data_IF_826160868462
#
_entry.id   IF_826160868462
#
_cell.length_a   1.000
_cell.length_b   1.000
_cell.length_c   1.000
_cell.angle_alpha   90.00
_cell.angle_beta   90.00
_cell.angle_gamma   90.00
#
_symmetry.space_group_name_H-M   'P 1'
#
loop_
_entity.id
_entity.type
_entity.pdbx_description
1 polymer ?
#
# COMPACT_ATOMS: atom_id res chain seq x y z
N UNK A 1 -28.43 -7.76 -28.67
CA UNK A 1 -28.74 -6.43 -28.02
C UNK A 1 -27.16 -6.79 -26.80
N UNK A 2 -26.19 -5.46 -27.04
CA UNK A 2 -24.79 -5.85 -26.07
C UNK A 2 -25.14 -6.26 -24.79
N UNK A 3 -24.00 -6.81 -23.95
CA UNK A 3 -24.00 -6.50 -22.49
C UNK A 3 -24.47 -5.26 -22.03
N UNK A 4 -23.98 -4.67 -22.02
CA UNK A 4 -23.83 -3.11 -21.51
C UNK A 4 -25.25 -2.55 -21.49
N UNK A 5 -26.04 -3.11 -22.84
CA UNK A 5 -27.68 -2.49 -23.22
C UNK A 5 -28.70 -3.07 -22.42
N UNK A 6 -28.07 -4.69 -22.50
CA UNK A 6 -29.04 -5.55 -21.30
C UNK A 6 -28.92 -5.26 -19.66
N UNK A 7 -27.64 -4.74 -19.32
CA UNK A 7 -27.28 -4.03 -17.78
C UNK A 7 -28.03 -2.85 -17.86
N UNK A 8 -27.92 -2.20 -19.00
CA UNK A 8 -29.10 -0.17 -18.43
C UNK A 8 -30.46 -1.04 -18.85
N UNK A 9 -30.69 -1.96 -19.29
CA UNK A 9 -31.86 -2.28 -19.29
C UNK A 9 -32.80 -2.62 -17.85
N UNK A 10 -31.86 -3.60 -17.41
CA UNK A 10 -32.10 -4.35 -15.67
C UNK A 10 -32.07 -3.40 -14.53
N UNK A 11 -31.02 -2.35 -15.42
CA UNK A 11 -30.64 -1.14 -14.28
C UNK A 11 -32.31 0.32 -14.44
N UNK A 12 -32.83 -0.11 -15.11
CA UNK A 12 -33.43 1.05 -15.05
C UNK A 12 -35.42 0.78 -15.09
N UNK A 13 -35.23 -0.79 -15.28
CA UNK A 13 -36.37 -1.53 -15.05
C UNK A 13 -36.91 -2.40 -13.45
N UNK A 14 -35.91 -1.73 -12.66
CA UNK A 14 -35.75 -2.59 -12.03
C UNK A 14 -37.79 -2.10 -10.71
N UNK A 15 -38.19 -2.84 -10.37
CA UNK A 15 -39.01 -2.89 -9.41
C UNK A 15 -39.15 -3.54 -8.12
N UNK A 16 -38.44 -2.64 -7.53
CA UNK A 16 -37.53 -2.68 -6.08
C UNK A 16 -36.44 -2.55 -5.79
N UNK A 17 -35.71 -3.11 -6.44
CA UNK A 17 -34.23 -3.31 -6.04
C UNK A 17 -33.53 -3.76 -7.15
N UNK A 18 -31.99 -2.89 -7.22
CA UNK A 18 -31.06 -2.81 -8.58
C UNK A 18 -30.76 -4.52 -8.31
N UNK A 19 -30.28 -4.94 -7.14
CA UNK A 19 -29.21 -6.13 -7.18
C UNK A 19 -30.40 -7.35 -7.29
N UNK A 20 -31.77 -7.24 -6.89
CA UNK A 20 -32.51 -8.08 -7.41
C UNK A 20 -33.01 -8.17 -8.86
N UNK A 21 -32.96 -6.97 -9.49
CA UNK A 21 -32.70 -6.96 -10.78
C UNK A 21 -31.94 -7.96 -11.79
N UNK A 22 -30.36 -7.30 -11.22
CA UNK A 22 -29.44 -7.55 -11.73
C UNK A 22 -28.50 -9.12 -11.49
N UNK A 23 -29.04 -9.51 -10.34
CA UNK A 23 -28.96 -10.86 -10.24
C UNK A 23 -29.62 -11.91 -10.94
N UNK A 24 -30.69 -11.69 -11.95
CA UNK A 24 -31.12 -12.69 -12.64
C UNK A 24 -30.07 -12.52 -13.83
N UNK A 25 -29.34 -12.01 -13.91
CA UNK A 25 -28.10 -12.02 -15.16
C UNK A 25 -27.25 -12.68 -14.64
N UNK A 26 -26.56 -13.29 -15.53
CA UNK A 26 -24.97 -13.77 -15.28
C UNK A 26 -24.23 -13.18 -16.40
N UNK A 27 -23.57 -11.88 -16.24
CA UNK A 27 -22.79 -11.07 -17.19
C UNK A 27 -21.22 -11.27 -17.07
N UNK A 28 -20.46 -12.07 -18.25
CA UNK A 28 -18.85 -11.38 -17.75
C UNK A 28 -18.60 -10.16 -17.94
N UNK A 29 -18.43 -10.00 -17.01
CA UNK A 29 -17.70 -8.68 -16.56
C UNK A 29 -16.38 -8.53 -16.73
N UNK A 30 -16.20 -7.09 -17.32
CA UNK A 30 -14.96 -6.74 -17.47
C UNK A 30 -14.65 -5.51 -17.11
N UNK A 31 -13.30 -4.35 -16.82
CA UNK A 31 -13.12 -3.30 -16.67
C UNK A 31 -14.02 -2.43 -17.50
N UNK A 32 -14.16 -2.25 -18.88
CA UNK A 32 -14.40 -1.45 -19.56
C UNK A 32 -16.09 -1.58 -19.64
N UNK A 33 -16.42 -2.74 -19.71
CA UNK A 33 -18.36 -3.21 -19.73
C UNK A 33 -18.56 -2.28 -18.37
N UNK A 34 -18.16 -2.35 -17.10
CA UNK A 34 -18.30 -1.69 -16.10
C UNK A 34 -18.44 -0.61 -16.40
N UNK A 35 -17.24 0.81 -17.00
CA UNK A 35 -17.30 1.81 -16.79
C UNK A 35 -18.17 2.63 -17.94
N UNK A 36 -18.54 1.69 -19.14
CA UNK A 36 -19.44 1.74 -19.78
C UNK A 36 -20.69 1.98 -19.43
N UNK A 37 -21.36 1.25 -18.42
CA UNK A 37 -22.43 1.20 -17.67
C UNK A 37 -22.74 2.08 -16.60
N UNK A 38 -21.24 3.05 -16.05
CA UNK A 38 -21.19 3.76 -14.78
C UNK A 38 -21.19 5.36 -15.91
N UNK A 39 -20.68 5.20 -17.27
CA UNK A 39 -21.19 6.36 -17.74
C UNK A 39 -22.10 6.89 -18.56
N UNK A 40 -23.39 5.56 -18.65
CA UNK A 40 -24.55 5.53 -18.94
C UNK A 40 -25.33 6.22 -17.61
N UNK A 41 -25.26 5.53 -16.29
CA UNK A 41 -25.83 6.58 -15.45
C UNK A 41 -25.68 8.11 -15.20
N UNK A 42 -24.11 8.83 -15.78
CA UNK A 42 -23.88 9.54 -15.03
C UNK A 42 -24.38 10.67 -16.92
N UNK A 43 -25.12 12.17 -16.22
CA UNK A 43 -24.83 12.73 -14.74
C UNK A 43 -25.99 12.68 -14.03
N UNK A 44 -27.25 11.39 -14.19
CA UNK A 44 -28.93 11.33 -14.33
C UNK A 44 -29.26 11.00 -13.21
N UNK A 45 -28.34 9.87 -12.94
CA UNK A 45 -28.28 8.59 -11.83
C UNK A 45 -27.38 8.03 -11.61
N UNK A 46 -26.95 8.87 -10.74
CA UNK A 46 -25.23 8.81 -10.18
C UNK A 46 -25.48 7.77 -8.68
N UNK A 47 -26.82 7.95 -8.32
CA UNK A 47 -26.95 6.38 -6.83
C UNK A 47 -27.38 5.21 -7.49
N UNK A 48 -27.41 5.20 -8.61
CA UNK A 48 -27.72 3.53 -9.33
C UNK A 48 -26.57 3.76 -9.93
N UNK A 49 -25.80 4.56 -10.50
CA UNK A 49 -24.14 3.59 -11.00
C UNK A 49 -23.46 3.67 -9.83
N UNK A 50 -23.38 4.42 -8.85
CA UNK A 50 -23.04 3.13 -7.38
C UNK A 50 -23.32 1.94 -7.16
N UNK A 51 -24.72 1.46 -7.20
CA UNK A 51 -25.51 0.55 -6.72
C UNK A 51 -24.65 -0.44 -7.97
N UNK A 52 -24.73 -0.19 -8.87
CA UNK A 52 -24.43 -1.57 -9.80
C UNK A 52 -23.17 -1.30 -9.98
N UNK A 53 -21.85 -0.52 -9.54
CA UNK A 53 -20.55 -0.35 -9.29
C UNK A 53 -20.35 -1.65 -7.75
N UNK A 54 -21.07 -1.66 -6.73
CA UNK A 54 -21.15 -2.34 -5.56
C UNK A 54 -21.29 -3.73 -6.21
N UNK A 55 -22.42 -3.59 -6.74
CA UNK A 55 -23.23 -5.06 -7.31
C UNK A 55 -22.09 -6.06 -7.91
N UNK A 56 -21.20 -5.03 -8.91
CA UNK A 56 -20.38 -5.60 -9.81
C UNK A 56 -19.14 -5.97 -9.16
N UNK A 57 -18.73 -5.15 -8.45
CA UNK A 57 -17.28 -5.41 -7.36
C UNK A 57 -16.87 -6.72 -7.50
N UNK A 58 -18.23 -8.10 -6.81
CA UNK A 58 -18.16 -9.27 -6.36
C UNK A 58 -18.66 -9.91 -6.55
N UNK A 59 -18.91 -9.86 -7.99
CA UNK A 59 -19.31 -10.97 -8.99
C UNK A 59 -18.39 -12.15 -8.72
N UNK A 60 -19.00 -13.27 -9.71
CA UNK A 60 -18.01 -14.43 -9.79
C UNK A 60 -16.90 -14.11 -11.11
N UNK A 61 -15.93 -14.53 -11.14
CA UNK A 61 -14.98 -13.98 -12.32
C UNK A 61 -14.58 -12.26 -12.79
N UNK A 62 -15.07 -11.44 -11.74
CA UNK A 62 -14.66 -10.31 -12.03
C UNK A 62 -14.11 -9.34 -10.27
N UNK A 63 -13.42 -8.36 -10.26
CA UNK A 63 -13.07 -7.75 -9.56
C UNK A 63 -12.40 -6.45 -9.83
N UNK A 64 -13.44 -4.98 -9.31
CA UNK A 64 -12.58 -3.98 -9.51
C UNK A 64 -10.70 -4.01 -9.23
N UNK A 65 -10.72 -2.93 -10.27
CA UNK A 65 -9.38 -2.41 -10.39
C UNK A 65 -8.74 -1.08 -9.69
N UNK A 66 -8.26 -1.17 -9.25
CA UNK A 66 -7.39 0.29 -8.70
C UNK A 66 -8.03 1.79 -9.85
N UNK A 67 -7.98 1.58 -10.45
CA UNK A 67 -8.23 2.28 -11.99
C UNK A 67 -9.81 2.51 -11.58
N UNK A 68 -10.80 1.18 -11.27
CA UNK A 68 -11.81 1.11 -11.55
C UNK A 68 -12.58 2.00 -10.47
N UNK A 69 -12.13 1.86 -9.40
CA UNK A 69 -12.79 2.83 -8.10
C UNK A 69 -12.36 3.80 -8.07
N UNK A 70 -11.06 4.69 -8.89
CA UNK A 70 -10.58 5.83 -9.46
C UNK A 70 -11.89 6.69 -10.37
N UNK A 71 -11.65 5.91 -11.37
CA UNK A 71 -13.17 6.31 -11.98
C UNK A 71 -14.14 6.25 -11.66
N UNK A 72 -14.71 5.56 -10.95
CA UNK A 72 -15.85 5.69 -10.21
C UNK A 72 -16.20 6.80 -9.05
N UNK A 73 -15.28 6.96 -8.33
CA UNK A 73 -15.07 8.38 -7.50
C UNK A 73 -15.33 9.70 -8.12
N UNK A 74 -14.38 9.23 -9.20
CA UNK A 74 -14.50 10.61 -10.26
C UNK A 74 -15.76 11.46 -10.68
N UNK A 75 -16.01 10.04 -11.57
CA UNK A 75 -17.57 9.87 -12.39
C UNK A 75 -18.56 10.85 -11.38
N UNK A 76 -18.78 10.01 -10.32
CA UNK A 76 -20.01 10.78 -8.91
C UNK A 76 -19.54 11.52 -8.13
N UNK A 77 -18.52 11.76 -8.33
CA UNK A 77 -17.75 12.70 -7.58
C UNK A 77 -17.89 12.78 -6.06
N UNK A 78 -17.41 12.14 -5.40
CA UNK A 78 -17.67 11.20 -4.33
C UNK A 78 -16.60 11.45 -3.32
N UNK A 79 -16.02 11.99 -4.01
CA UNK A 79 -14.93 13.29 -2.71
C UNK A 79 -15.70 14.54 -2.39
N UNK A 80 -16.00 14.81 -3.16
CA UNK A 80 -16.68 16.30 -2.93
C UNK A 80 -17.97 16.25 -2.15
N UNK A 81 -18.60 14.90 -2.69
CA UNK A 81 -20.20 14.30 -2.21
C UNK A 81 -20.11 13.01 -1.61
N UNK A 82 -19.82 13.28 -0.23
CA UNK A 82 -19.52 12.40 0.73
C UNK A 82 -21.04 11.45 0.95
N UNK A 83 -21.97 12.06 0.79
CA UNK A 83 -23.51 11.95 1.03
C UNK A 83 -23.85 10.63 -0.19
N UNK A 84 -23.14 10.49 -1.14
CA UNK A 84 -24.35 9.50 -2.30
C UNK A 84 -24.11 8.23 -1.37
N UNK A 85 -22.62 8.09 -0.39
CA UNK A 85 -22.21 6.75 0.16
C UNK A 85 -23.24 6.83 1.27
N UNK A 86 -23.90 7.44 2.13
CA UNK A 86 -24.58 7.25 2.92
C UNK A 86 -26.14 7.21 2.20
N UNK A 87 -26.61 7.86 1.20
CA UNK A 87 -27.76 7.68 0.29
C UNK A 87 -27.98 5.98 -0.17
N UNK A 88 -26.64 5.40 -0.64
CA UNK A 88 -26.64 3.98 -0.93
C UNK A 88 -27.06 3.48 0.33
N UNK A 89 -26.27 3.33 1.46
CA UNK A 89 -26.68 2.38 2.78
C UNK A 89 -27.71 2.62 2.97
N UNK A 90 -28.45 3.85 3.23
CA UNK A 90 -29.84 4.56 3.71
C UNK A 90 -30.80 3.64 2.75
N UNK A 91 -30.62 3.55 1.53
CA UNK A 91 -31.87 2.69 0.18
C UNK A 91 -31.46 1.80 0.48
N UNK A 92 -30.56 1.11 1.02
CA UNK A 92 -30.42 -0.30 1.09
C UNK A 92 -31.45 -1.13 2.04
N UNK A 93 -31.53 -0.01 3.70
CA UNK A 93 -32.52 -0.34 4.81
C UNK A 93 -34.02 0.33 4.19
N UNK A 94 -33.98 1.25 3.68
CA UNK A 94 -35.57 2.12 3.41
C UNK A 94 -36.30 0.34 2.04
N UNK A 95 -35.15 -0.12 1.10
CA UNK A 95 -35.73 -0.69 0.16
C UNK A 95 -35.96 -2.62 1.10
N UNK A 96 -35.28 -2.73 1.66
CA UNK A 96 -35.20 -3.81 2.33
C UNK A 96 -34.05 -4.86 1.76
N UNK A 97 -33.50 -4.41 1.37
CA UNK A 97 -32.69 -5.21 0.12
C UNK A 97 -31.45 -6.21 1.00
N UNK A 98 -31.47 -7.18 0.12
CA UNK A 98 -30.79 -8.56 1.31
C UNK A 98 -28.96 -7.97 0.60
N UNK A 99 -28.65 -7.13 1.55
CA UNK A 99 -27.24 -7.05 1.57
C UNK A 99 -26.48 -8.30 2.08
N UNK A 100 -25.31 -8.27 2.00
CA UNK A 100 -23.90 -9.06 2.53
C UNK A 100 -23.19 -8.35 3.25
N UNK A 101 -21.77 -9.51 3.47
CA UNK A 101 -21.09 -8.50 3.67
C UNK A 101 -19.66 -7.80 2.38
N UNK A 102 -19.76 -8.95 1.52
CA UNK A 102 -19.25 -8.19 0.05
C UNK A 102 -19.41 -7.09 -0.05
N UNK A 103 -20.73 -7.12 -0.26
CA UNK A 103 -21.34 -5.31 -0.65
C UNK A 103 -20.31 -4.32 0.61
N UNK A 104 -20.57 -4.36 1.59
CA UNK A 104 -19.91 -3.35 2.54
C UNK A 104 -18.56 -3.41 2.11
N UNK A 105 -17.98 -4.77 2.24
CA UNK A 105 -16.75 -4.63 1.50
C UNK A 105 -16.27 -3.40 0.46
N UNK A 106 -17.11 -3.64 -0.46
CA UNK A 106 -16.94 -2.69 -1.67
C UNK A 106 -17.20 -1.29 -1.58
N UNK A 107 -17.93 -0.93 -0.51
CA UNK A 107 -18.52 -0.06 -0.05
C UNK A 107 -17.53 0.91 0.61
N UNK A 108 -17.15 0.22 1.33
CA UNK A 108 -15.73 0.10 2.42
C UNK A 108 -14.55 0.90 1.47
N UNK A 109 -14.43 -0.24 0.41
CA UNK A 109 -13.38 0.17 -0.72
C UNK A 109 -13.18 1.55 -1.69
N UNK A 110 -14.96 2.12 -1.59
CA UNK A 110 -15.20 3.14 -2.33
C UNK A 110 -14.82 4.11 -1.17
N UNK A 111 -15.28 4.21 -0.13
CA UNK A 111 -14.54 5.26 0.84
C UNK A 111 -12.89 5.63 1.49
N UNK A 112 -12.75 4.17 1.09
CA UNK A 112 -10.63 3.88 1.22
C UNK A 112 -10.50 5.01 -0.29
N UNK A 113 -11.35 4.57 -1.46
CA UNK A 113 -10.46 5.32 -2.73
C UNK A 113 -10.63 7.22 -2.14
N UNK A 114 -12.10 7.27 -1.75
CA UNK A 114 -12.32 8.67 -1.81
C UNK A 114 -11.60 9.33 -0.88
N UNK A 115 -10.93 8.63 0.39
CA UNK A 115 -10.46 9.44 1.75
C UNK A 115 -11.58 10.23 2.88
N UNK A 116 -12.72 8.95 2.63
CA UNK A 116 -13.69 9.58 3.30
C UNK A 116 -13.60 8.58 4.87
N UNK A 117 -13.15 9.07 6.16
CA UNK A 117 -12.98 8.55 7.44
C UNK A 117 -14.15 8.33 7.95
N UNK A 118 -15.03 10.00 8.37
CA UNK A 118 -15.95 10.05 8.74
C UNK A 118 -17.38 8.80 8.16
N UNK A 119 -17.13 8.81 6.89
CA UNK A 119 -18.45 7.62 5.77
C UNK A 119 -18.11 6.48 6.52
N UNK A 120 -16.46 6.17 5.97
CA UNK A 120 -15.88 4.74 6.59
C UNK A 120 -16.60 4.38 7.83
N UNK A 121 -16.19 5.26 8.77
CA UNK A 121 -16.85 4.78 9.83
C UNK A 121 -18.05 4.46 10.25
N UNK A 122 -18.95 5.73 9.75
CA UNK A 122 -20.47 5.49 9.56
C UNK A 122 -21.00 4.12 9.01
N UNK A 123 -20.50 4.07 8.15
CA UNK A 123 -20.66 2.67 7.53
C UNK A 123 -20.47 1.32 8.00
N UNK A 124 -18.98 1.16 8.76
CA UNK A 124 -19.15 0.43 9.63
C UNK A 124 -19.74 0.16 10.40
N UNK A 125 -20.31 0.79 11.46
CA UNK A 125 -21.51 0.69 12.54
C UNK A 125 -22.74 0.70 12.41
N UNK A 126 -22.88 1.18 10.82
CA UNK A 126 -24.37 1.19 10.30
C UNK A 126 -24.52 -0.38 9.78
N UNK A 127 -23.56 -1.27 9.55
CA UNK A 127 -23.82 -2.35 8.85
C UNK A 127 -24.21 -3.52 10.26
N UNK A 128 -23.63 -3.24 11.41
CA UNK A 128 -23.89 -3.88 12.35
C UNK A 128 -25.49 -3.51 13.11
N UNK A 129 -25.63 -2.60 13.24
CA UNK A 129 -27.11 -2.24 13.80
C UNK A 129 -27.92 -2.05 13.03
N UNK A 130 -27.88 -1.92 11.81
CA UNK A 130 -28.95 -2.36 11.11
C UNK A 130 -29.15 -3.36 10.51
N UNK A 131 -28.09 -3.89 10.24
CA UNK A 131 -27.68 -4.70 9.16
C UNK A 131 -28.13 -6.57 9.47
N UNK A 132 -27.63 -6.17 10.83
CA UNK A 132 -26.79 -7.27 11.96
C UNK A 132 -25.38 -7.85 11.13
N UNK A 133 -25.03 -7.16 10.02
CA UNK A 133 -23.50 -7.91 9.73
C UNK A 133 -22.14 -7.36 10.25
N UNK A 134 -21.41 -8.30 11.02
CA UNK A 134 -20.77 -8.32 11.58
C UNK A 134 -19.29 -7.93 10.83
N UNK A 135 -18.62 -6.60 11.05
CA UNK A 135 -17.44 -6.54 10.02
C UNK A 135 -16.29 -7.72 10.35
N UNK A 136 -15.54 -7.78 9.14
CA UNK A 136 -14.22 -8.34 9.06
C UNK A 136 -12.81 -7.35 9.53
N UNK A 137 -11.67 -8.46 9.75
CA UNK A 137 -10.43 -7.42 9.45
C UNK A 137 -10.36 -6.98 8.45
N UNK A 138 -10.81 -7.38 7.93
CA UNK A 138 -10.40 -6.14 6.28
C UNK A 138 -11.15 -4.97 6.24
N UNK A 139 -12.16 -5.33 6.60
CA UNK A 139 -13.12 -3.90 6.92
C UNK A 139 -12.71 -2.81 8.38
N UNK A 140 -12.58 -2.98 9.11
CA UNK A 140 -11.47 -3.03 10.35
C UNK A 140 -10.31 -2.00 9.88
N UNK A 141 -9.59 -3.10 9.48
CA UNK A 141 -8.22 -1.88 8.71
C UNK A 141 -8.60 -1.01 7.55
N UNK A 142 -9.61 -0.99 7.28
CA UNK A 142 -9.68 0.24 5.82
C UNK A 142 -10.07 1.62 6.94
N UNK A 143 -11.13 1.10 7.82
CA UNK A 143 -11.64 2.30 8.85
C UNK A 143 -10.20 3.26 9.62
N UNK A 144 -9.38 1.70 10.08
CA UNK A 144 -8.39 2.41 10.66
C UNK A 144 -7.27 2.95 10.52
N UNK A 145 -7.07 2.64 9.26
CA UNK A 145 -6.09 3.56 8.07
C UNK A 145 -6.66 4.69 7.75
N UNK A 146 -7.97 4.89 7.62
CA UNK A 146 -8.75 6.11 7.00
C UNK A 146 -8.49 7.17 8.18
N UNK A 147 -9.00 6.87 9.44
CA UNK A 147 -8.81 7.65 10.96
C UNK A 147 -7.52 8.00 10.72
N UNK A 148 -6.03 7.12 10.75
CA UNK A 148 -4.65 7.20 10.86
C UNK A 148 -4.44 8.20 9.78
N UNK A 149 -4.72 8.24 8.63
CA UNK A 149 -4.02 8.95 7.78
C UNK A 149 -5.00 10.81 7.75
N UNK A 150 -6.01 10.85 8.84
CA UNK A 150 -6.77 11.85 9.05
C UNK A 150 -6.05 12.02 10.70
N UNK A 151 -5.02 11.92 11.03
CA UNK A 151 -4.50 12.07 12.13
C UNK A 151 -5.42 11.78 13.43
N UNK A 152 -6.64 10.89 12.98
CA UNK A 152 -7.25 10.54 14.24
C UNK A 152 -6.70 9.29 14.74
N UNK A 153 -5.58 9.12 15.88
CA UNK A 153 -5.52 8.11 15.76
C UNK A 153 -6.35 7.57 17.27
N UNK A 154 -6.62 8.45 18.10
CA UNK A 154 -7.46 7.95 19.39
C UNK A 154 -8.74 6.94 18.60
N UNK A 155 -9.51 7.41 17.51
CA UNK A 155 -10.90 6.60 17.15
C UNK A 155 -10.01 4.97 16.43
N UNK A 156 -8.92 5.05 15.94
CA UNK A 156 -7.84 4.28 15.17
C UNK A 156 -7.88 2.83 16.67
N UNK A 157 -7.36 3.38 17.64
CA UNK A 157 -6.46 2.56 18.88
C UNK A 157 -8.31 2.37 19.27
N UNK A 158 -9.10 3.10 19.49
CA UNK A 158 -10.92 2.35 20.21
C UNK A 158 -11.03 1.36 18.96
N UNK A 159 -11.33 1.88 17.92
CA UNK A 159 -11.72 0.27 16.82
C UNK A 159 -10.30 -0.96 16.95
N UNK A 160 -9.45 -0.96 16.92
CA UNK A 160 -8.36 -1.91 17.47
C UNK A 160 -8.81 -2.53 18.80
N UNK A 161 -9.13 -1.94 19.60
CA UNK A 161 -10.02 -2.43 20.94
C UNK A 161 -11.44 -3.16 20.90
N UNK A 162 -11.83 -2.75 20.05
CA UNK A 162 -13.33 -3.39 19.59
C UNK A 162 -13.18 -4.86 18.74
N UNK A 163 -12.04 -4.73 17.98
CA UNK A 163 -11.78 -5.71 17.43
C UNK A 163 -11.83 -7.15 18.08
N UNK A 164 -10.73 -7.26 19.50
CA UNK A 164 -11.04 -8.33 20.22
C UNK A 164 -11.91 -8.56 20.80
N UNK A 165 -13.10 -7.56 21.35
CA UNK A 165 -14.30 -8.11 21.54
C UNK A 165 -15.45 -8.39 20.98
N UNK A 166 -14.68 -8.61 19.37
CA UNK A 166 -15.67 -9.29 18.37
C UNK A 166 -14.56 -10.56 17.78
N UNK A 167 -14.36 -11.09 18.22
CA UNK A 167 -13.36 -12.59 18.08
C UNK A 167 -12.67 -12.02 17.16
N UNK A 168 -11.99 -10.69 17.04
CA UNK A 168 -10.86 -10.28 15.58
C UNK A 168 -9.66 -10.28 16.06
N UNK A 169 -8.77 -10.31 15.50
CA UNK A 169 -7.21 -10.47 16.27
C UNK A 169 -6.76 -9.06 14.75
N UNK A 170 -5.92 -7.71 15.66
CA UNK A 170 -5.64 -6.77 14.87
C UNK A 170 -4.13 -7.89 13.88
N UNK A 171 -4.09 -7.60 12.71
CA UNK A 171 -3.31 -8.21 12.12
C UNK A 171 -2.00 -6.82 11.89
N UNK A 172 -1.10 -7.77 10.90
CA UNK A 172 0.32 -6.57 10.69
C UNK A 172 -0.04 -5.09 9.96
N UNK A 173 -0.99 -5.68 8.94
CA UNK A 173 -1.56 -4.31 8.17
C UNK A 173 -2.25 -3.16 9.46
N UNK A 174 -2.69 -4.20 10.48
CA UNK A 174 -3.49 -2.76 11.35
C UNK A 174 -2.40 -2.02 12.14
N UNK A 175 -1.60 -2.97 12.17
CA UNK A 175 -0.48 -2.00 13.36
C UNK A 175 0.36 -1.13 12.39
N UNK A 176 0.46 -1.67 10.91
CA UNK A 176 1.37 -0.67 10.21
C UNK A 176 0.17 0.35 9.79
N UNK A 177 -0.89 0.62 10.06
CA UNK A 177 -1.51 1.35 9.64
C UNK A 177 -1.41 2.29 10.89
N UNK A 178 -1.19 2.04 12.37
CA UNK A 178 -1.42 3.35 13.40
C UNK A 178 -0.09 3.61 13.31
N UNK A 179 1.43 2.48 13.00
CA UNK A 179 2.33 3.06 12.76
C UNK A 179 2.60 4.43 12.01
N UNK A 180 2.14 4.37 10.99
CA UNK A 180 2.07 5.06 9.52
C UNK A 180 1.49 6.48 10.02
N UNK A 181 0.08 6.34 11.01
CA UNK A 181 -0.29 7.49 11.03
C UNK A 181 0.30 8.21 12.42
N UNK A 182 0.63 7.15 13.41
CA UNK A 182 1.78 8.10 14.41
C UNK A 182 2.74 8.91 14.03
N UNK A 183 3.24 8.08 12.57
CA UNK A 183 4.37 8.97 12.37
C UNK A 183 4.07 9.99 10.98
N UNK A 184 2.86 9.90 10.61
CA UNK A 184 2.40 10.84 9.65
C UNK A 184 1.87 12.26 10.43
N UNK A 185 1.53 12.52 11.36
CA UNK A 185 0.46 13.44 11.89
C UNK A 185 0.71 14.82 10.93
N UNK A 186 -0.68 14.52 9.64
CA UNK A 186 -0.82 15.67 8.90
C UNK A 186 -0.94 16.85 9.37
N UNK A 187 -0.62 17.72 10.38
CA UNK A 187 -0.63 19.19 10.54
C UNK A 187 0.71 19.94 10.39
N UNK A 188 1.10 20.81 9.49
CA UNK A 188 2.30 21.91 10.01
C UNK A 188 2.88 22.37 10.89
N UNK A 189 2.10 22.72 11.89
CA UNK A 189 2.23 23.42 12.82
C UNK A 189 2.99 23.28 13.91
N UNK A 190 2.87 21.97 14.43
CA UNK A 190 2.96 21.60 16.29
C UNK A 190 3.68 19.73 15.85
N UNK A 191 4.19 19.32 14.69
CA UNK A 191 4.69 18.24 14.53
C UNK A 191 6.49 17.73 14.53
N UNK A 192 7.10 19.04 15.13
CA UNK A 192 8.50 18.48 15.34
C UNK A 192 8.77 18.21 17.16
N UNK A 193 7.83 18.41 17.74
CA UNK A 193 7.86 17.91 19.63
C UNK A 193 7.28 16.97 19.28
N UNK A 194 5.86 16.91 18.92
CA UNK A 194 5.32 15.41 19.51
C UNK A 194 6.31 13.57 18.42
N UNK A 195 6.18 14.35 17.31
CA UNK A 195 7.05 13.34 16.79
C UNK A 195 7.82 12.29 17.52
N UNK A 196 9.02 12.69 17.98
CA UNK A 196 9.76 12.52 18.95
C UNK A 196 9.49 11.13 20.03
N UNK A 197 8.26 11.89 20.41
CA UNK A 197 7.34 11.05 21.68
C UNK A 197 6.35 9.66 20.70
N UNK A 198 6.07 9.83 19.54
CA UNK A 198 5.72 8.65 18.89
C UNK A 198 5.58 7.86 18.31
N UNK A 199 6.88 7.88 17.86
CA UNK A 199 7.91 7.02 17.84
C UNK A 199 8.37 5.94 18.69
N UNK A 200 8.48 6.90 19.74
CA UNK A 200 8.61 6.11 21.09
C UNK A 200 6.94 5.11 21.81
N UNK A 201 5.75 5.23 21.16
CA UNK A 201 4.73 4.37 21.05
C UNK A 201 4.65 3.85 20.03
N UNK A 202 5.26 4.02 18.75
CA UNK A 202 5.31 2.97 17.97
C UNK A 202 6.22 1.54 18.41
N UNK A 203 7.61 2.16 19.04
CA UNK A 203 8.00 1.10 19.47
C UNK A 203 7.18 0.59 20.30
N UNK A 204 6.89 1.17 21.59
CA UNK A 204 6.17 0.27 22.17
C UNK A 204 5.05 -0.71 21.80
N UNK A 205 4.16 -0.01 20.76
CA UNK A 205 2.98 -1.01 20.40
C UNK A 205 3.36 -2.19 19.91
N UNK A 206 4.83 -2.08 18.85
CA UNK A 206 5.42 -3.45 18.31
C UNK A 206 5.92 -4.15 18.97
N UNK A 207 6.20 -3.80 20.55
CA UNK A 207 6.80 -4.44 21.47
C UNK A 207 5.49 -5.60 22.25
N UNK A 208 4.13 -4.83 22.37
CA UNK A 208 3.04 -5.04 22.96
C UNK A 208 2.56 -5.92 21.66
N UNK A 209 2.75 -5.65 20.65
CA UNK A 209 2.26 -7.01 19.27
C UNK A 209 3.23 -8.23 19.57
N UNK A 210 4.24 -7.53 19.68
CA UNK A 210 5.14 -9.38 19.48
C UNK A 210 5.02 -10.23 20.67
N UNK A 211 4.62 -9.24 21.85
CA UNK A 211 4.27 -10.23 22.98
C UNK A 211 2.75 -11.20 22.83
N UNK A 212 2.28 -10.35 22.84
CA UNK A 212 0.88 -10.86 22.60
C UNK A 212 0.01 -11.74 21.52
N UNK A 213 0.99 -11.59 20.12
CA UNK A 213 0.71 -12.09 18.59
C UNK A 213 1.61 -13.70 18.51
N UNK A 214 2.92 -13.51 19.16
CA UNK A 214 4.19 -14.21 19.17
C UNK A 214 4.36 -13.82 17.44
N UNK A 215 4.28 -12.53 16.65
CA UNK A 215 5.06 -12.67 15.82
C UNK A 215 6.74 -12.10 15.79
N UNK A 216 7.45 -12.80 15.04
CA UNK A 216 8.70 -12.38 14.60
C UNK A 216 8.93 -10.71 15.18
N UNK A 217 9.56 -10.11 15.95
CA UNK A 217 10.06 -8.47 16.25
C UNK A 217 10.78 -8.50 14.77
N UNK A 218 11.99 -8.85 14.30
CA UNK A 218 12.18 -9.15 12.84
C UNK A 218 11.07 -8.54 11.99
N UNK A 219 9.85 -9.08 11.85
CA UNK A 219 8.77 -8.93 10.59
C UNK A 219 8.19 -7.40 10.95
N UNK A 220 8.15 -7.27 12.23
CA UNK A 220 7.47 -6.21 13.04
C UNK A 220 8.55 -4.53 12.74
N UNK A 221 9.62 -5.04 13.28
CA UNK A 221 10.71 -4.00 13.10
C UNK A 221 10.71 -2.95 11.24
N UNK A 222 10.52 -4.02 10.53
CA UNK A 222 10.83 -4.41 9.20
C UNK A 222 9.83 -3.50 8.49
N UNK A 223 8.52 -3.70 8.96
CA UNK A 223 7.07 -2.95 8.38
C UNK A 223 7.07 -1.76 9.14
N UNK A 224 7.91 -1.31 10.49
CA UNK A 224 7.99 -0.24 10.88
C UNK A 224 9.10 0.63 9.96
N UNK A 225 10.26 -0.16 9.63
CA UNK A 225 11.12 0.67 8.87
C UNK A 225 10.78 1.20 7.62
N UNK A 226 9.82 0.08 7.07
CA UNK A 226 9.25 0.44 5.49
C UNK A 226 7.70 2.01 5.59
N UNK A 227 7.50 1.79 6.63
CA UNK A 227 6.48 2.74 7.13
C UNK A 227 7.53 4.14 7.44
N UNK A 228 8.46 4.19 8.08
CA UNK A 228 9.29 5.02 8.24
C UNK A 228 9.56 6.31 7.10
N UNK A 229 10.43 5.01 6.36
CA UNK A 229 10.64 5.51 4.92
C UNK A 229 9.49 6.25 4.01
N UNK A 230 8.16 5.56 3.84
CA UNK A 230 6.96 5.98 3.24
C UNK A 230 6.77 8.15 3.97
N UNK A 231 6.81 7.91 5.21
CA UNK A 231 6.65 9.20 5.83
C UNK A 231 7.76 10.03 5.55
N UNK A 232 8.91 9.92 4.77
CA UNK A 232 10.10 10.26 4.69
C UNK A 232 11.26 10.78 6.21
N UNK A 233 10.95 9.98 6.91
CA UNK A 233 11.66 9.92 7.82
C UNK A 233 12.95 9.13 8.18
N UNK A 234 13.98 9.32 6.69
CA UNK A 234 14.80 8.25 6.86
C UNK A 234 15.79 7.93 8.09
N UNK A 235 16.26 9.46 8.71
CA UNK A 235 17.38 9.19 9.92
C UNK A 235 16.84 7.89 10.67
N UNK A 236 15.52 8.06 11.25
CA UNK A 236 14.87 7.24 12.34
C UNK A 236 14.58 6.15 11.81
N UNK A 237 13.99 5.44 10.51
CA UNK A 237 14.29 4.48 9.55
C UNK A 237 15.74 3.87 9.59
N UNK A 238 16.77 4.78 9.31
CA UNK A 238 17.96 3.94 9.39
C UNK A 238 18.70 3.41 10.90
N UNK A 239 18.26 4.40 11.94
CA UNK A 239 18.67 4.10 13.08
C UNK A 239 17.78 3.05 13.29
N UNK A 240 16.61 2.30 13.28
CA UNK A 240 16.04 1.31 13.29
C UNK A 240 16.57 0.17 12.97
N UNK A 241 16.85 -0.02 11.53
CA UNK A 241 17.04 -0.62 10.92
C UNK A 241 18.63 -1.42 11.12
N UNK A 242 19.45 0.07 11.78
CA UNK A 242 20.69 -0.32 12.40
C UNK A 242 20.41 -1.31 13.56
N UNK A 243 19.85 -0.87 14.48
CA UNK A 243 19.51 -1.80 15.96
C UNK A 243 19.14 -3.26 15.31
N UNK A 244 17.90 -2.92 14.19
CA UNK A 244 17.94 -4.60 13.67
C UNK A 244 18.98 -5.34 13.11
N UNK A 245 19.81 -4.98 13.12
CA UNK A 245 21.27 -5.46 12.04
C UNK A 245 22.46 -5.96 13.61
N UNK A 246 22.54 -4.87 14.55
CA UNK A 246 23.31 -5.17 15.51
C UNK A 246 22.47 -5.70 16.43
N UNK A 247 21.42 -6.88 16.51
CA UNK A 247 20.63 -7.64 17.32
C UNK A 247 20.32 -8.79 16.67
N UNK A 248 19.38 -9.33 16.96
CA UNK A 248 19.66 -10.88 16.32
C UNK A 248 18.00 -10.88 15.76
N UNK A 249 17.49 -9.64 14.79
CA UNK A 249 16.34 -9.25 13.83
C UNK A 249 16.75 -9.01 12.82
N UNK A 250 16.42 -9.96 11.86
CA UNK A 250 16.60 -10.28 10.42
C UNK A 250 16.07 -9.51 9.38
N UNK A 251 16.30 -7.75 9.09
CA UNK A 251 15.67 -7.38 8.38
C UNK A 251 14.92 -7.89 6.92
N UNK A 252 13.79 -7.82 6.91
CA UNK A 252 13.08 -8.62 5.35
C UNK A 252 13.73 -7.56 4.14
N UNK A 253 13.78 -8.49 3.18
CA UNK A 253 14.23 -8.20 1.46
C UNK A 253 13.52 -6.57 1.54
N UNK A 254 12.23 -6.07 1.70
CA UNK A 254 11.43 -4.93 1.10
C UNK A 254 12.24 -3.93 2.27
N UNK A 255 12.10 -3.75 3.39
CA UNK A 255 12.98 -2.76 4.19
C UNK A 255 14.17 -2.72 3.54
N UNK A 256 14.83 -3.64 3.56
CA UNK A 256 16.17 -3.73 3.20
C UNK A 256 16.61 -3.02 1.55
N UNK A 257 15.80 -3.19 0.69
CA UNK A 257 15.68 -2.53 -0.65
C UNK A 257 15.09 -0.88 -0.68
N UNK A 258 13.92 -0.69 0.33
CA UNK A 258 13.61 0.57 0.19
C UNK A 258 14.42 1.68 1.05
N UNK A 259 15.70 1.24 2.50
CA UNK A 259 15.52 2.19 3.10
C UNK A 259 17.20 2.55 1.92
N UNK A 260 17.77 1.20 1.36
CA UNK A 260 19.01 1.53 0.39
C UNK A 260 18.34 2.21 -0.79
N UNK A 261 17.48 2.28 -1.34
CA UNK A 261 16.76 3.27 -2.32
C UNK A 261 16.91 4.77 -2.06
N UNK A 262 16.03 4.72 -1.16
CA UNK A 262 15.88 6.26 -0.46
C UNK A 262 16.84 7.26 0.10
N UNK A 263 18.30 6.20 0.95
CA UNK A 263 19.49 6.48 0.60
C UNK A 263 20.06 7.08 -1.14
N UNK A 264 20.08 6.67 -1.94
CA UNK A 264 20.43 6.92 -2.81
C UNK A 264 19.33 8.08 -3.26
N UNK A 265 18.28 7.97 -3.29
CA UNK A 265 17.43 9.38 -3.50
C UNK A 265 17.70 10.73 -3.19
N UNK A 266 18.58 10.56 -2.09
CA UNK A 266 18.91 11.58 -1.07
C UNK A 266 20.02 11.78 -1.56
N UNK A 267 20.77 11.38 -2.49
CA UNK A 267 22.19 11.72 -2.45
C UNK A 267 23.46 11.05 -1.25
N UNK A 268 22.88 10.03 -0.51
CA UNK A 268 23.60 9.69 0.49
C UNK A 268 24.12 8.32 0.17
N UNK A 269 24.93 8.35 -0.80
CA UNK A 269 25.59 6.71 -1.40
C UNK A 269 26.52 6.35 -0.97
N UNK A 270 27.22 7.01 0.21
CA UNK A 270 28.61 6.09 0.51
C UNK A 270 27.67 5.47 2.12
N UNK A 271 26.49 6.30 2.74
CA UNK A 271 25.50 5.47 3.74
C UNK A 271 25.03 4.51 3.27
N UNK A 272 24.91 4.38 1.88
CA UNK A 272 23.98 3.28 1.14
C UNK A 272 24.96 2.00 1.10
N UNK A 273 26.32 2.34 0.52
CA UNK A 273 27.26 1.32 0.46
C UNK A 273 27.50 0.93 1.85
N UNK A 274 27.92 1.68 2.42
CA UNK A 274 28.33 1.01 4.00
C UNK A 274 27.18 0.22 4.65
N UNK A 275 25.66 0.51 4.35
CA UNK A 275 24.81 -0.23 5.15
C UNK A 275 24.44 -0.97 4.14
N UNK A 276 24.81 -1.59 2.60
CA UNK A 276 25.17 -2.46 1.88
C UNK A 276 25.75 -3.81 2.28
N UNK A 277 26.72 -3.44 3.37
CA UNK A 277 28.15 -4.06 3.89
C UNK A 277 27.55 -4.85 4.95
N UNK A 278 26.93 -3.66 5.81
CA UNK A 278 26.21 -4.48 6.96
C UNK A 278 25.37 -5.35 6.89
N UNK A 279 24.29 -5.12 6.14
CA UNK A 279 23.70 -6.12 5.41
C UNK A 279 23.81 -7.46 4.83
N UNK A 280 25.35 -7.44 4.65
CA UNK A 280 26.04 -8.40 3.65
C UNK A 280 26.85 -9.18 4.88
N UNK A 281 27.70 -8.86 6.03
CA UNK A 281 28.19 -8.92 7.02
C UNK A 281 27.24 -9.73 7.63
N UNK A 282 25.50 -9.65 8.01
CA UNK A 282 24.86 -10.12 8.51
C UNK A 282 24.39 -11.34 7.90
N UNK A 283 24.63 -11.70 6.56
CA UNK A 283 24.08 -12.72 5.81
C UNK A 283 22.71 -12.90 5.10
N UNK A 284 21.86 -11.58 5.13
CA UNK A 284 20.64 -11.49 5.03
C UNK A 284 20.77 -10.85 3.28
N UNK A 285 22.22 -11.98 2.60
CA UNK A 285 22.29 -11.61 1.18
C UNK A 285 21.08 -11.46 0.21
N UNK A 286 20.29 -12.95 0.20
CA UNK A 286 18.95 -12.54 -0.70
C UNK A 286 17.89 -11.58 -0.58
N UNK A 287 17.91 -10.68 0.01
CA UNK A 287 17.52 -9.67 0.65
C UNK A 287 17.67 -8.09 -0.26
N UNK A 288 18.21 -8.47 -0.98
CA UNK A 288 18.94 -6.73 -1.71
C UNK A 288 17.99 -7.31 -3.42
N UNK A 289 17.43 -6.02 -4.07
CA UNK A 289 16.82 -6.05 -5.21
C UNK A 289 18.41 -5.91 -6.19
N UNK A 290 18.28 -6.58 -7.34
CA UNK A 290 19.45 -6.23 -7.97
C UNK A 290 19.78 -4.71 -9.09
N UNK A 291 18.59 -4.27 -9.21
CA UNK A 291 18.72 -2.63 -9.36
C UNK A 291 19.05 -1.84 -8.43
N UNK A 292 19.24 -1.97 -7.45
CA UNK A 292 20.19 -1.54 -5.72
C UNK A 292 21.62 -1.04 -5.82
N UNK A 293 22.11 -2.49 -6.40
CA UNK A 293 23.25 -2.50 -6.86
C UNK A 293 24.12 -1.52 -8.01
N UNK A 294 22.96 -1.37 -9.00
CA UNK A 294 23.36 -0.48 -10.24
C UNK A 294 23.11 0.79 -9.63
N UNK A 295 22.43 1.31 -9.09
CA UNK A 295 22.00 2.83 -8.22
C UNK A 295 23.06 3.19 -7.60
N UNK A 296 23.48 2.36 -6.59
CA UNK A 296 24.80 2.38 -6.09
C UNK A 296 26.00 2.72 -6.39
N UNK A 297 26.08 1.79 -7.67
CA UNK A 297 27.58 1.83 -8.20
C UNK A 297 27.75 2.93 -8.91
N UNK A 298 26.44 3.24 -9.68
CA UNK A 298 26.86 4.58 -10.44
C UNK A 298 26.69 5.83 -9.40
N UNK A 299 25.75 5.45 -8.52
CA UNK A 299 26.23 6.90 -7.47
C UNK A 299 27.78 7.30 -6.70
N UNK A 300 28.26 6.26 -6.48
CA UNK A 300 29.33 6.00 -5.87
C UNK A 300 30.38 6.48 -7.26
N UNK A 301 30.54 6.24 -8.63
CA UNK A 301 30.80 6.30 -9.56
C UNK A 301 31.19 8.11 -10.29
N UNK A 302 29.65 8.58 -9.95
CA UNK A 302 29.71 9.72 -10.18
C UNK A 302 30.02 10.92 -9.27
N UNK A 303 30.35 10.54 -7.77
CA UNK A 303 30.61 10.77 -6.92
C UNK A 303 32.36 10.62 -6.80
N UNK A 304 33.20 9.75 -7.67
CA UNK A 304 34.52 9.58 -7.83
C UNK A 304 34.96 8.82 -6.29
N UNK A 305 34.05 8.10 -6.26
CA UNK A 305 34.73 6.93 -5.12
C UNK A 305 34.65 5.63 -5.45
N UNK A 306 35.69 5.62 -6.54
CA UNK A 306 36.50 4.68 -7.54
C UNK A 306 36.61 3.60 -6.43
N UNK A 307 37.21 3.59 -5.30
CA UNK A 307 37.48 2.38 -4.52
C UNK A 307 36.60 1.56 -4.09
N UNK A 308 35.86 2.22 -3.80
CA UNK A 308 34.19 1.85 -3.17
C UNK A 308 33.54 1.24 -4.21
N UNK A 309 33.56 1.75 -5.67
CA UNK A 309 32.84 1.60 -6.53
C UNK A 309 33.64 0.20 -7.44
N UNK A 310 34.79 0.19 -7.38
CA UNK A 310 35.55 -1.06 -7.69
C UNK A 310 35.08 -2.24 -6.68
N UNK A 311 35.13 -2.19 -5.25
CA UNK A 311 34.88 -3.52 -4.35
C UNK A 311 33.30 -3.61 -4.37
N UNK A 312 32.16 -2.64 -5.03
CA UNK A 312 30.59 -2.82 -4.55
C UNK A 312 31.21 -3.86 -6.24
N UNK A 313 31.43 -3.49 -7.36
CA UNK A 313 31.64 -4.40 -8.91
C UNK A 313 31.83 -5.43 -8.61
N UNK A 314 33.06 -5.99 -7.99
CA UNK A 314 33.17 -7.14 -7.47
C UNK A 314 32.28 -8.05 -6.77
N UNK A 315 31.91 -7.60 -5.99
CA UNK A 315 30.69 -8.10 -5.10
C UNK A 315 29.60 -8.35 -6.38
N UNK A 316 29.22 -7.95 -6.47
CA UNK A 316 28.05 -8.08 -8.20
C UNK A 316 28.82 -8.78 -8.81
N UNK A 317 29.57 -8.93 -9.37
CA UNK A 317 30.33 -10.57 -10.08
C UNK A 317 30.38 -11.53 -9.62
N UNK A 318 30.56 -11.42 -8.03
CA UNK A 318 30.75 -12.75 -6.89
C UNK A 318 29.00 -12.90 -7.23
N UNK A 319 28.52 -12.11 -7.01
CA UNK A 319 26.74 -12.58 -6.85
C UNK A 319 26.33 -12.72 -7.97
N UNK A 320 26.85 -13.08 -9.73
CA UNK A 320 26.42 -12.58 -10.56
C UNK A 320 25.29 -11.93 -11.07
N UNK A 321 24.94 -10.66 -10.47
CA UNK A 321 24.09 -9.09 -10.28
C UNK A 321 24.46 -8.54 -11.56
N UNK A 322 23.63 -8.64 -12.78
CA UNK A 322 23.78 -7.96 -13.50
C UNK A 322 23.80 -6.19 -13.37
N UNK A 323 23.84 -5.36 -14.50
CA UNK A 323 24.35 -3.80 -14.05
C UNK A 323 23.25 -3.76 -14.86
N UNK A 324 21.81 -2.89 -14.40
CA UNK A 324 20.53 -2.70 -15.07
C UNK A 324 20.35 -1.60 -15.65
N UNK A 325 19.37 -1.38 -16.70
CA UNK A 325 19.11 -0.11 -17.15
C UNK A 325 18.41 0.23 -16.30
N UNK A 326 18.85 2.12 -16.22
CA UNK A 326 19.04 3.13 -17.04
C UNK A 326 20.57 3.21 -16.11
N UNK A 327 20.97 2.84 -15.66
CA UNK A 327 22.72 3.16 -14.27
C UNK A 327 23.74 2.23 -15.31
N UNK A 328 23.28 1.61 -16.06
CA UNK A 328 24.29 0.78 -17.30
C UNK A 328 25.20 1.35 -17.85
N UNK A 329 24.88 2.12 -18.37
CA UNK A 329 25.42 3.08 -19.82
C UNK A 329 26.61 3.96 -18.88
N UNK A 330 25.78 4.61 -18.38
CA UNK A 330 26.76 5.73 -16.90
C UNK A 330 27.86 5.25 -16.22
N UNK A 331 27.15 3.97 -15.61
CA UNK A 331 28.33 3.73 -14.53
C UNK A 331 29.43 3.30 -15.07
N UNK A 332 29.44 2.42 -16.68
CA UNK A 332 30.16 1.56 -17.61
C UNK A 332 31.07 3.30 -17.89
N UNK A 333 30.82 4.00 -18.32
CA UNK A 333 31.44 5.23 -18.95
C UNK A 333 32.46 5.71 -18.14
N UNK A 334 32.06 5.76 -16.72
CA UNK A 334 32.79 6.54 -15.62
C UNK A 334 33.94 5.37 -15.33
N UNK A 335 33.61 4.04 -15.12
CA UNK A 335 34.68 3.09 -15.21
C UNK A 335 35.77 3.05 -16.18
N UNK A 336 35.07 3.36 -17.21
CA UNK A 336 36.51 3.36 -18.31
C UNK A 336 37.08 4.30 -18.20
N UNK A 337 36.71 5.91 -18.03
CA UNK A 337 37.48 7.22 -17.49
C UNK A 337 38.35 6.73 -16.23
N UNK A 338 38.24 6.28 -15.45
CA UNK A 338 38.46 5.84 -14.13
C UNK A 338 40.21 4.89 -14.35
N UNK A 339 40.15 4.42 -15.85
CA UNK A 339 40.94 2.60 -15.70
C UNK A 339 40.72 1.97 -15.26
N UNK A 340 39.23 1.22 -14.97
CA UNK A 340 38.82 0.00 -14.60
C UNK A 340 38.54 -0.77 -15.79
N UNK A 341 38.83 -0.75 -17.04
CA UNK A 341 38.25 -1.58 -18.42
C UNK A 341 38.39 -2.62 -17.83
N UNK A 342 38.67 -3.40 -17.06
CA UNK A 342 38.61 -5.13 -16.40
C UNK A 342 37.18 -5.41 -16.31
N UNK A 343 36.97 -4.69 -15.10
CA UNK A 343 36.12 -4.54 -14.20
C UNK A 343 34.34 -4.61 -15.44
N UNK A 344 34.63 -3.31 -16.17
CA UNK A 344 33.78 -3.20 -17.17
C UNK A 344 33.33 -4.40 -18.25
N UNK A 345 34.47 -4.96 -18.68
CA UNK A 345 34.13 -6.30 -19.57
C UNK A 345 33.31 -7.20 -18.82
N UNK A 346 33.62 -7.57 -17.08
CA UNK A 346 33.00 -8.60 -16.68
C UNK A 346 31.61 -8.08 -16.44
N UNK A 347 31.52 -6.89 -15.81
CA UNK A 347 30.11 -6.55 -15.52
C UNK A 347 29.33 -6.07 -16.97
N UNK A 348 29.86 -5.94 -17.96
CA UNK A 348 28.44 -6.25 -19.38
C UNK A 348 28.90 -7.70 -19.90
N UNK A 349 29.34 -8.42 -19.65
CA UNK A 349 29.46 -9.96 -20.42
C UNK A 349 28.62 -10.78 -20.37
N UNK A 350 27.23 -10.21 -21.40
CA UNK A 350 26.84 -11.27 -22.30
C UNK A 350 26.44 -10.69 -23.40
N UNK A 351 27.35 -10.05 -24.28
CA UNK A 351 27.12 -10.75 -26.18
C UNK A 351 28.53 -9.88 -26.57
N UNK A 352 29.57 -10.91 -26.36
CA UNK A 352 30.11 -11.13 -28.13
C UNK A 352 31.19 -12.07 -28.40
N UNK A 353 30.63 -12.99 -28.55
CA UNK A 353 31.49 -14.29 -29.36
C UNK A 353 31.04 -15.75 -29.17
N UNK A 354 29.93 -16.41 -29.90
CA UNK A 354 29.83 -17.31 -30.70
C UNK A 354 28.16 -17.64 -31.18
#
# INVERSE_FOLDING_TARGET
>A
MGMVDTLCTHLHQNNGSVENSLSKVKPKLDSQCVIEVLNSCHPKQPLLGVRFFVWAGFQSGYRHSAYTYSKACKLFGIQQNAQIIRDLVLSYEAEGCLVNVNMFREVLKLCKEAQLADVALWVLRKMEQSFNIGADTVMYNVVIRLCCKNGDIETAEKLIGEMSLNDLYPDLITYMAIVEGLCDVGRPEHAYSLLKGRVGEAYKLIDKFVVEHGVSYGDCCSSLVISLIRIKKLDEAMKLFMEMLSGDARPDTLASSLVLKELCMKDRVLDGFYLLEAIENKGCLSAIDSDIYSILLFGLCQRSHLTKATKLAKIMLKKSVPLQSPYKEGAIDVLIESGEKDLVNHLTGIRKGL
#
